data_IF_940709620292
#
_entry.id   IF_940709620292
#
_cell.length_a   1.000
_cell.length_b   1.000
_cell.length_c   1.000
_cell.angle_alpha   90.00
_cell.angle_beta   90.00
_cell.angle_gamma   90.00
#
_symmetry.space_group_name_H-M   'P 1'
#
loop_
_entity.id
_entity.type
_entity.pdbx_description
1 polymer ?
#
# COMPACT_ATOMS: atom_id res chain seq x y z
N UNK A 1 -43.94 45.23 -9.53
CA UNK A 1 -42.50 44.56 -9.02
C UNK A 1 -42.82 43.15 -7.84
N UNK A 2 -42.98 42.33 -8.53
CA UNK A 2 -42.80 40.84 -7.95
C UNK A 2 -41.34 40.35 -7.92
N UNK A 3 -41.38 40.35 -6.18
CA UNK A 3 -39.79 39.91 -5.33
C UNK A 3 -39.90 38.32 -5.38
N UNK A 4 -38.84 37.72 -5.77
CA UNK A 4 -38.51 36.35 -5.77
C UNK A 4 -38.12 36.23 -4.45
N UNK A 5 -38.29 35.61 -3.98
CA UNK A 5 -37.52 35.33 -2.47
C UNK A 5 -36.78 33.15 -2.98
N UNK A 6 -35.24 33.04 -3.58
CA UNK A 6 -35.05 31.91 -3.62
C UNK A 6 -34.87 31.58 -2.17
N UNK A 7 -35.35 30.32 -1.77
CA UNK A 7 -34.79 29.65 -1.08
C UNK A 7 -33.59 28.35 -1.27
N UNK A 8 -32.65 28.81 -0.41
CA UNK A 8 -31.40 27.69 -0.22
C UNK A 8 -31.85 26.60 0.51
N UNK A 9 -31.63 25.93 0.05
CA UNK A 9 -31.83 24.30 0.20
C UNK A 9 -30.61 24.17 0.69
N UNK A 10 -29.86 23.87 2.10
CA UNK A 10 -28.68 23.56 2.60
C UNK A 10 -28.96 21.87 2.47
N UNK A 11 -28.74 21.13 1.50
CA UNK A 11 -28.35 19.83 1.79
C UNK A 11 -27.48 19.37 2.71
N UNK A 12 -27.45 18.61 4.06
CA UNK A 12 -26.61 18.28 4.75
C UNK A 12 -26.29 17.26 4.80
N UNK A 13 -25.35 16.68 3.74
CA UNK A 13 -24.49 15.39 3.78
C UNK A 13 -24.15 15.09 4.70
N UNK A 14 -24.62 14.39 5.74
CA UNK A 14 -24.60 13.10 7.13
C UNK A 14 -22.88 12.28 6.36
N UNK A 15 -22.18 12.52 6.25
CA UNK A 15 -21.13 11.20 6.49
C UNK A 15 -21.40 10.64 7.02
N UNK A 16 -21.26 8.96 6.92
CA UNK A 16 -21.40 7.62 7.94
C UNK A 16 -19.98 7.81 8.11
N UNK A 17 -19.57 7.96 9.20
CA UNK A 17 -18.59 7.83 10.14
C UNK A 17 -18.07 6.55 9.47
N UNK A 18 -17.19 5.68 8.90
CA UNK A 18 -16.71 4.39 8.89
C UNK A 18 -16.51 3.71 9.88
N UNK A 19 -16.53 2.32 10.06
CA UNK A 19 -16.18 1.91 11.02
C UNK A 19 -15.15 1.38 11.07
N UNK A 20 -14.73 1.19 12.63
CA UNK A 20 -12.62 1.34 12.49
C UNK A 20 -12.41 0.19 13.24
N UNK A 21 -11.70 -0.66 13.26
CA UNK A 21 -11.04 -2.20 13.55
C UNK A 21 -10.21 -1.03 15.12
N UNK A 22 -10.22 -1.92 15.84
CA UNK A 22 -9.38 -1.33 17.01
C UNK A 22 -8.92 -2.62 18.28
N UNK A 23 -7.73 -2.85 18.83
CA UNK A 23 -7.48 -3.61 19.91
C UNK A 23 -7.06 -2.91 20.98
N UNK A 24 -7.68 -3.94 22.17
CA UNK A 24 -7.22 -3.45 23.90
C UNK A 24 -5.59 -3.60 23.92
N UNK A 25 -5.49 -2.44 24.17
CA UNK A 25 -3.98 -2.51 24.63
C UNK A 25 -3.30 -2.60 25.82
N UNK A 26 -4.54 -2.05 26.80
CA UNK A 26 -4.42 -2.23 28.51
C UNK A 26 -6.24 -2.60 28.84
N UNK A 27 -6.13 -3.72 29.60
CA UNK A 27 -7.76 -3.32 30.36
C UNK A 27 -8.11 -2.58 30.75
N UNK A 28 -9.58 -2.49 29.75
CA UNK A 28 -10.83 -1.50 29.71
C UNK A 28 -12.11 -2.06 29.92
N UNK A 29 -12.81 -1.44 30.57
CA UNK A 29 -14.50 -1.65 30.69
C UNK A 29 -15.07 -0.72 30.03
N UNK A 30 -16.02 -2.25 29.28
CA UNK A 30 -17.05 -1.81 28.47
C UNK A 30 -18.36 -1.33 28.64
N UNK A 31 -19.14 -0.14 28.52
CA UNK A 31 -19.64 1.03 29.49
C UNK A 31 -20.77 1.01 28.96
N UNK A 32 -21.83 1.20 29.75
CA UNK A 32 -23.09 1.72 28.68
C UNK A 32 -23.34 2.91 28.17
N UNK A 33 -22.28 4.03 28.45
CA UNK A 33 -22.31 5.13 28.07
C UNK A 33 -20.63 5.98 28.19
N UNK A 34 -20.49 7.06 28.03
CA UNK A 34 -19.20 7.58 27.85
C UNK A 34 -18.37 8.22 29.27
N UNK A 35 -18.66 7.46 30.08
CA UNK A 35 -18.25 8.61 31.12
C UNK A 35 -18.13 6.83 32.24
N UNK A 36 -16.77 7.52 33.82
CA UNK A 36 -16.43 6.24 34.39
C UNK A 36 -17.93 5.76 35.40
N UNK A 37 -19.06 6.71 35.07
CA UNK A 37 -19.87 6.14 36.14
C UNK A 37 -20.59 5.22 35.85
N UNK A 38 -20.83 5.45 34.66
CA UNK A 38 -22.10 4.24 33.63
C UNK A 38 -21.77 2.93 34.11
N UNK A 39 -23.00 1.84 33.97
CA UNK A 39 -22.67 0.83 34.64
C UNK A 39 -21.71 -0.34 33.42
N UNK A 40 -21.09 -0.96 34.21
CA UNK A 40 -20.12 -1.75 33.60
C UNK A 40 -20.76 -2.91 32.78
N UNK A 41 -20.40 -2.82 31.55
CA UNK A 41 -21.52 -4.41 30.83
C UNK A 41 -20.57 -5.82 30.84
N UNK A 42 -19.09 -5.37 30.94
CA UNK A 42 -18.02 -6.30 30.37
C UNK A 42 -16.76 -5.05 30.57
N UNK A 43 -15.68 -6.33 31.46
CA UNK A 43 -14.28 -5.87 31.59
C UNK A 43 -13.42 -6.94 29.93
N UNK A 44 -12.82 -6.21 29.00
CA UNK A 44 -11.91 -6.26 27.80
C UNK A 44 -10.84 -6.75 28.05
N UNK A 45 -9.73 -7.73 27.82
CA UNK A 45 -8.31 -7.30 27.89
C UNK A 45 -7.47 -7.65 26.36
N UNK A 46 -6.00 -7.25 27.04
CA UNK A 46 -5.24 -7.30 25.89
C UNK A 46 -5.16 -9.05 25.22
N UNK A 47 -5.16 -9.21 23.61
CA UNK A 47 -5.65 -8.03 22.47
C UNK A 47 -6.79 -8.08 22.09
N UNK A 48 -7.67 -7.93 22.55
CA UNK A 48 -9.68 -8.55 22.39
C UNK A 48 -9.54 -7.01 21.45
N UNK A 49 -10.33 -7.84 20.40
CA UNK A 49 -10.84 -6.98 19.41
C UNK A 49 -12.07 -6.34 19.22
N UNK A 50 -12.03 -5.10 18.83
CA UNK A 50 -13.35 -4.03 18.89
C UNK A 50 -13.29 -3.19 17.43
N UNK A 51 -14.69 -3.40 16.90
CA UNK A 51 -14.89 -2.51 15.99
C UNK A 51 -15.12 -0.77 16.67
N UNK A 52 -14.47 0.15 16.63
CA UNK A 52 -15.18 1.67 16.45
C UNK A 52 -15.95 2.17 15.66
N UNK A 53 -17.06 2.69 16.28
CA UNK A 53 -18.79 2.95 15.70
C UNK A 53 -18.70 4.23 15.09
N UNK A 54 -18.17 5.12 16.05
CA UNK A 54 -17.65 6.51 15.88
C UNK A 54 -15.97 6.81 16.34
N UNK A 55 -15.35 7.45 15.26
CA UNK A 55 -14.09 8.25 15.59
C UNK A 55 -13.87 9.04 16.09
N UNK A 56 -15.02 10.06 16.33
CA UNK A 56 -15.01 11.06 17.31
C UNK A 56 -15.41 10.38 18.69
N UNK A 57 -14.01 10.68 19.92
CA UNK A 57 -14.54 10.89 21.27
C UNK A 57 -15.31 11.42 21.49
N UNK A 58 -16.59 10.79 22.48
CA UNK A 58 -17.18 11.83 23.40
C UNK A 58 -16.66 11.39 25.00
N UNK A 59 -16.28 12.49 25.47
CA UNK A 59 -15.58 12.11 27.07
C UNK A 59 -14.17 11.45 27.21
N UNK A 60 -13.19 11.29 26.28
CA UNK A 60 -12.48 10.87 26.01
C UNK A 60 -12.93 9.21 25.71
N UNK A 61 -14.11 8.84 25.29
CA UNK A 61 -14.55 7.51 24.65
C UNK A 61 -14.59 7.10 23.81
N UNK A 62 -14.60 6.20 23.10
CA UNK A 62 -15.02 5.79 21.96
C UNK A 62 -16.40 4.71 22.06
N UNK A 63 -16.72 5.16 21.21
CA UNK A 63 -18.54 4.01 20.80
C UNK A 63 -17.65 3.01 19.71
N UNK A 64 -18.22 2.05 20.96
CA UNK A 64 -18.14 0.78 19.92
C UNK A 64 -18.35 -0.49 20.21
N UNK A 65 -18.52 -1.83 19.40
CA UNK A 65 -19.06 -2.83 19.69
C UNK A 65 -17.88 -4.26 19.88
N UNK A 66 -17.67 -4.93 20.80
CA UNK A 66 -17.22 -5.71 20.73
C UNK A 66 -16.99 -6.97 19.99
N UNK A 67 -16.09 -8.22 20.21
CA UNK A 67 -16.11 -8.79 19.45
C UNK A 67 -17.69 -10.05 19.30
N UNK A 68 -18.09 -9.97 20.77
CA UNK A 68 -19.52 -10.72 21.09
C UNK A 68 -20.35 -9.80 20.46
N UNK A 69 -20.35 -8.85 19.84
CA UNK A 69 -21.39 -7.82 19.54
C UNK A 69 -22.13 -7.17 19.83
N UNK A 70 -21.35 -7.14 21.59
CA UNK A 70 -22.33 -5.87 22.65
C UNK A 70 -21.37 -4.39 22.08
N UNK A 71 -22.28 -3.58 22.22
CA UNK A 71 -22.36 -2.42 22.19
C UNK A 71 -22.28 -1.53 23.15
N UNK A 72 -20.89 -0.86 23.21
CA UNK A 72 -20.91 -0.25 24.60
C UNK A 72 -20.00 0.92 24.17
N UNK A 73 -19.10 1.59 25.60
CA UNK A 73 -18.01 2.63 25.42
C UNK A 73 -16.99 2.21 26.13
N UNK A 74 -15.49 2.44 25.56
CA UNK A 74 -14.10 1.79 25.96
C UNK A 74 -13.48 3.31 25.94
N UNK A 75 -12.52 3.52 27.07
CA UNK A 75 -11.72 4.59 27.37
C UNK A 75 -10.67 4.44 26.34
N UNK A 76 -10.54 5.64 25.87
CA UNK A 76 -9.98 5.56 24.26
C UNK A 76 -8.23 5.67 24.41
N UNK A 77 -7.66 5.80 25.35
CA UNK A 77 -6.32 5.52 25.72
C UNK A 77 -5.52 4.25 26.22
N UNK A 78 -6.83 3.36 26.01
CA UNK A 78 -6.61 1.75 26.64
C UNK A 78 -6.90 0.89 25.03
N UNK A 79 -7.53 1.36 24.11
CA UNK A 79 -7.43 0.80 22.73
C UNK A 79 -6.21 1.22 21.62
N UNK A 80 -6.36 0.80 20.67
CA UNK A 80 -5.60 1.09 19.70
C UNK A 80 -6.28 0.86 18.11
N UNK A 81 -6.69 1.96 17.79
CA UNK A 81 -6.95 2.02 16.52
C UNK A 81 -6.38 1.18 15.47
N UNK A 82 -6.48 -0.21 14.95
CA UNK A 82 -5.56 -0.84 14.22
C UNK A 82 -6.35 -0.87 12.84
N UNK A 83 -7.24 -0.01 12.22
CA UNK A 83 -7.95 0.05 10.93
C UNK A 83 -6.65 1.35 10.29
N UNK A 84 -6.54 1.05 9.26
CA UNK A 84 -6.63 1.34 8.20
C UNK A 84 -8.47 0.87 8.02
N UNK A 85 -9.18 2.01 7.67
CA UNK A 85 -10.79 2.00 7.16
C UNK A 85 -10.67 0.70 6.28
N UNK A 86 -11.31 0.18 6.41
CA UNK A 86 -11.21 -0.92 5.49
C UNK A 86 -12.10 -1.03 4.21
N UNK A 87 -10.78 -0.57 3.46
CA UNK A 87 -10.80 -0.22 1.74
C UNK A 87 -9.75 0.93 1.76
N UNK A 88 -9.11 1.37 2.47
CA UNK A 88 -8.61 2.32 2.48
C UNK A 88 -6.61 1.58 2.76
N UNK A 89 -5.52 2.08 2.01
CA UNK A 89 -4.48 1.91 2.30
C UNK A 89 -3.76 3.13 3.34
N UNK A 90 -3.24 2.52 4.29
CA UNK A 90 -2.71 3.20 5.44
C UNK A 90 -1.66 4.42 5.65
N UNK A 91 -2.15 5.93 5.83
CA UNK A 91 -1.23 6.88 5.69
C UNK A 91 0.17 6.51 6.58
N UNK A 92 -0.54 6.35 7.73
CA UNK A 92 0.59 5.81 8.78
C UNK A 92 0.78 4.34 8.70
N UNK A 93 1.68 4.20 8.86
CA UNK A 93 2.29 2.41 8.96
C UNK A 93 2.50 2.22 9.97
N UNK A 94 2.47 1.33 10.87
CA UNK A 94 3.72 1.73 11.97
C UNK A 94 4.63 2.62 12.43
N UNK A 95 3.65 3.76 12.78
CA UNK A 95 4.30 5.24 13.06
C UNK A 95 5.04 5.55 11.50
N UNK A 96 4.94 5.02 11.08
CA UNK A 96 6.09 5.75 9.81
C UNK A 96 5.35 6.20 8.55
N UNK A 97 4.97 7.55 8.35
CA UNK A 97 4.66 8.24 7.43
C UNK A 97 4.98 8.33 6.05
N UNK A 98 3.96 8.87 5.19
CA UNK A 98 4.10 8.60 3.78
C UNK A 98 5.73 9.23 3.03
N UNK A 99 5.94 10.06 3.50
CA UNK A 99 7.52 10.64 3.34
C UNK A 99 9.02 9.77 3.93
N UNK A 100 7.99 8.71 4.91
CA UNK A 100 9.20 8.13 5.59
C UNK A 100 9.94 8.55 6.66
N UNK A 101 11.15 8.41 6.87
CA UNK A 101 12.11 9.25 8.01
C UNK A 101 13.08 9.88 6.75
N UNK A 102 13.45 10.40 5.95
CA UNK A 102 14.01 10.88 4.71
C UNK A 102 13.76 12.48 5.16
N UNK A 103 15.33 13.35 5.27
CA UNK A 103 15.29 14.09 5.81
C UNK A 103 15.51 15.36 4.53
N UNK A 104 15.77 14.54 3.56
CA UNK A 104 15.77 15.52 2.63
C UNK A 104 14.54 15.67 1.62
N UNK A 105 14.14 16.81 0.85
CA UNK A 105 12.78 16.88 0.31
C UNK A 105 12.40 16.18 -1.04
N UNK A 106 13.67 16.09 -1.68
CA UNK A 106 13.51 15.05 -2.75
C UNK A 106 13.05 13.90 -2.89
N UNK A 107 14.25 13.17 -1.75
CA UNK A 107 13.87 12.27 -1.09
C UNK A 107 12.35 11.66 -0.19
N UNK A 108 11.79 12.79 0.51
CA UNK A 108 10.54 13.00 0.72
C UNK A 108 9.18 12.10 -0.01
N UNK A 109 9.55 13.98 -0.99
CA UNK A 109 8.57 13.30 -2.40
C UNK A 109 8.98 12.20 -3.10
N UNK A 110 9.92 11.39 -3.26
CA UNK A 110 10.19 10.25 -4.00
C UNK A 110 9.61 9.19 -3.07
N UNK A 111 9.24 9.05 -1.92
CA UNK A 111 8.76 8.22 -0.86
C UNK A 111 7.47 8.17 -0.92
N UNK A 112 6.91 9.83 -0.72
CA UNK A 112 5.57 9.56 -1.26
C UNK A 112 4.82 9.07 -2.20
N UNK A 113 5.84 8.97 -3.48
CA UNK A 113 5.12 7.97 -4.92
C UNK A 113 5.02 7.05 -4.28
N UNK A 114 6.02 6.25 -3.91
CA UNK A 114 6.32 5.03 -3.63
C UNK A 114 4.85 4.16 -2.79
N UNK A 115 5.01 5.50 -1.38
CA UNK A 115 3.72 4.95 -0.63
C UNK A 115 1.90 5.57 -1.12
N UNK A 116 2.60 6.11 -2.22
CA UNK A 116 0.75 5.87 -2.64
C UNK A 116 -0.26 5.10 -2.33
N UNK A 117 -1.24 5.85 -1.47
CA UNK A 117 -2.21 5.30 -0.84
C UNK A 117 -3.59 4.64 -2.29
N UNK A 118 -3.46 4.99 -3.68
CA UNK A 118 -4.60 4.68 -4.23
C UNK A 118 -3.91 3.92 -5.68
N UNK A 119 -4.68 2.81 -6.00
CA UNK A 119 -4.26 2.63 -7.30
C UNK A 119 -4.61 2.83 -8.29
N UNK A 120 -4.38 3.24 -9.53
CA UNK A 120 -3.94 3.54 -10.74
C UNK A 120 -5.40 3.44 -11.28
N UNK A 121 -6.42 4.62 -11.95
CA UNK A 121 -7.54 3.94 -12.59
C UNK A 121 -7.31 3.78 -13.72
N UNK A 122 -8.17 3.31 -14.62
CA UNK A 122 -7.89 2.88 -16.65
C UNK A 122 -7.31 3.89 -17.15
N UNK A 123 -8.04 5.31 -16.59
CA UNK A 123 -7.12 6.59 -17.28
C UNK A 123 -5.80 7.03 -16.83
N UNK A 124 -5.31 6.48 -15.52
CA UNK A 124 -4.01 6.45 -15.33
C UNK A 124 -3.05 5.44 -15.92
N UNK A 125 -3.94 4.73 -16.95
CA UNK A 125 -2.76 3.34 -16.92
C UNK A 125 -2.30 4.05 -18.64
N UNK A 126 -1.06 4.03 -18.64
CA UNK A 126 -0.38 4.49 -19.79
C UNK A 126 -0.38 3.71 -21.08
N UNK A 127 -1.24 2.79 -22.27
CA UNK A 127 -0.64 1.71 -22.35
C UNK A 127 0.25 1.71 -23.41
N UNK A 128 1.31 2.49 -23.12
CA UNK A 128 2.25 2.54 -24.17
C UNK A 128 3.69 1.93 -23.32
N UNK A 129 3.20 1.93 -22.26
CA UNK A 129 4.18 1.24 -20.94
C UNK A 129 4.31 -0.40 -21.21
N UNK A 130 4.17 -0.71 -22.08
CA UNK A 130 4.24 -2.43 -22.09
C UNK A 130 5.88 -2.87 -21.42
N UNK A 131 5.85 -3.84 -20.58
CA UNK A 131 7.26 -4.54 -20.76
C UNK A 131 8.53 -3.98 -21.78
N UNK A 132 7.54 -5.02 -22.77
CA UNK A 132 8.87 -4.52 -23.73
C UNK A 132 9.61 -2.95 -23.99
N UNK A 133 7.99 -2.23 -23.89
CA UNK A 133 8.60 -1.04 -24.05
C UNK A 133 9.56 -0.27 -22.67
N UNK A 134 9.34 -0.42 -21.78
CA UNK A 134 10.13 0.18 -20.68
C UNK A 134 11.51 -0.83 -20.42
N UNK A 135 11.79 -2.06 -21.15
CA UNK A 135 13.07 -3.01 -21.09
C UNK A 135 14.06 -2.48 -22.05
N UNK A 136 13.45 -1.70 -22.92
CA UNK A 136 13.70 -1.02 -24.40
C UNK A 136 15.12 -0.09 -23.87
N UNK A 137 16.32 -0.81 -24.56
CA UNK A 137 17.69 0.13 -24.45
C UNK A 137 17.53 1.19 -24.69
N UNK A 138 18.17 2.16 -24.00
CA UNK A 138 18.80 3.34 -24.41
C UNK A 138 18.48 4.27 -23.37
N UNK A 139 19.12 5.57 -23.05
CA UNK A 139 18.44 6.26 -21.93
C UNK A 139 17.10 6.85 -21.66
N UNK A 140 16.45 6.56 -20.72
CA UNK A 140 14.93 6.36 -20.04
C UNK A 140 14.55 7.29 -19.04
N UNK A 141 15.16 8.24 -18.75
CA UNK A 141 15.10 8.81 -17.81
C UNK A 141 13.48 9.02 -18.08
N UNK A 142 13.47 10.71 -18.81
CA UNK A 142 12.44 10.99 -19.94
C UNK A 142 11.05 10.56 -20.52
N UNK A 143 11.53 8.52 -20.62
CA UNK A 143 10.34 8.20 -21.81
C UNK A 143 9.15 7.55 -20.92
N UNK A 144 8.82 7.53 -19.85
CA UNK A 144 8.03 7.69 -18.81
C UNK A 144 7.24 8.88 -17.90
N UNK A 145 6.14 8.68 -17.46
CA UNK A 145 5.56 9.60 -16.05
C UNK A 145 5.67 9.07 -15.11
N UNK A 146 5.72 9.56 -13.83
CA UNK A 146 5.45 8.70 -12.55
C UNK A 146 4.30 9.04 -12.10
N UNK A 147 3.79 10.60 -12.70
CA UNK A 147 1.90 10.62 -12.64
C UNK A 147 1.18 9.55 -13.52
N UNK A 148 2.17 8.70 -13.65
CA UNK A 148 0.87 7.31 -14.73
C UNK A 148 1.14 6.26 -14.24
N UNK A 149 0.36 5.09 -14.69
CA UNK A 149 0.28 3.59 -14.02
C UNK A 149 0.43 3.07 -15.43
N UNK A 150 1.09 1.58 -14.77
CA UNK A 150 1.55 0.63 -15.95
C UNK A 150 0.54 -0.94 -15.80
N UNK A 151 0.13 -2.19 -16.53
CA UNK A 151 -0.09 -2.91 -16.38
C UNK A 151 0.85 -3.49 -17.22
N UNK A 152 1.71 -4.70 -16.40
CA UNK A 152 2.54 -5.30 -17.34
C UNK A 152 2.49 -6.90 -17.36
N UNK A 153 2.55 -7.87 -18.33
CA UNK A 153 2.52 -9.01 -18.02
C UNK A 153 3.89 -9.89 -18.10
N UNK A 154 4.63 -10.48 -17.40
CA UNK A 154 5.79 -10.72 -16.67
C UNK A 154 6.24 -11.91 -16.22
N UNK A 155 7.12 -12.28 -16.46
CA UNK A 155 7.74 -13.90 -16.04
C UNK A 155 8.91 -13.47 -14.17
N UNK A 156 8.21 -14.04 -13.08
CA UNK A 156 8.90 -13.85 -12.34
C UNK A 156 10.26 -14.47 -12.21
N UNK A 157 11.21 -13.87 -11.86
CA UNK A 157 12.63 -14.71 -11.42
C UNK A 157 13.06 -14.73 -10.37
N UNK A 158 12.71 -13.53 -9.46
CA UNK A 158 13.17 -14.13 -7.64
C UNK A 158 12.00 -12.64 -7.24
N UNK A 159 11.93 -13.45 -6.09
CA UNK A 159 10.92 -12.56 -5.13
C UNK A 159 12.37 -12.62 -3.27
N UNK A 160 12.33 -11.75 -3.43
CA UNK A 160 13.24 -11.28 -1.83
C UNK A 160 12.37 -9.64 -0.93
N UNK A 161 12.74 -10.02 -0.15
CA UNK A 161 12.98 -9.06 0.89
C UNK A 161 13.43 -7.63 0.31
N UNK A 162 13.18 -6.28 0.23
CA UNK A 162 13.97 -5.18 -0.37
C UNK A 162 14.76 -4.74 0.28
N UNK A 163 15.60 -3.39 0.64
CA UNK A 163 16.91 -3.46 1.57
C UNK A 163 15.80 -2.60 2.45
N UNK A 164 16.70 -1.80 3.36
CA UNK A 164 16.41 -1.15 4.91
C UNK A 164 16.57 0.45 4.02
N UNK A 165 15.32 0.67 3.89
CA UNK A 165 15.23 2.04 3.46
C UNK A 165 14.58 3.49 4.07
N UNK A 166 14.59 4.58 3.55
CA UNK A 166 13.61 5.87 4.45
C UNK A 166 12.25 5.63 4.35
N UNK A 167 11.88 5.02 2.94
CA UNK A 167 10.72 4.96 2.65
C UNK A 167 9.94 4.26 3.86
N UNK A 168 10.39 3.33 4.19
CA UNK A 168 9.84 2.40 5.00
C UNK A 168 10.60 3.04 6.46
N UNK A 169 11.01 4.10 6.99
CA UNK A 169 11.54 4.25 8.22
C UNK A 169 12.71 4.25 8.67
N UNK A 170 13.51 3.13 8.07
CA UNK A 170 14.76 2.23 8.24
C UNK A 170 14.35 0.85 8.70
N UNK A 171 13.26 0.46 8.44
CA UNK A 171 12.75 -1.18 9.57
C UNK A 171 13.58 -1.81 8.51
N UNK A 172 13.77 -3.20 9.80
CA UNK A 172 14.69 -3.94 9.06
C UNK A 172 13.64 -5.45 9.30
N UNK A 173 12.42 -5.57 9.85
CA UNK A 173 12.00 -6.52 9.51
C UNK A 173 11.10 -6.94 8.16
N UNK A 174 11.06 -7.86 8.06
CA UNK A 174 10.68 -8.05 6.39
C UNK A 174 8.98 -7.94 6.38
N UNK A 175 8.35 -7.79 7.07
CA UNK A 175 7.02 -7.33 7.22
C UNK A 175 6.59 -5.89 7.22
N UNK A 176 7.79 -5.12 7.61
CA UNK A 176 7.73 -3.75 7.06
C UNK A 176 8.63 -2.73 6.59
N UNK A 177 9.26 -3.76 5.81
CA UNK A 177 10.08 -3.12 4.32
C UNK A 177 9.03 -3.67 2.89
N UNK A 178 9.57 -3.35 2.08
CA UNK A 178 8.80 -3.45 0.59
C UNK A 178 9.32 -4.91 0.27
N UNK A 179 8.09 -5.77 -0.66
CA UNK A 179 9.03 -7.05 -1.70
C UNK A 179 9.54 -6.70 -2.48
N UNK A 180 10.74 -6.63 -2.88
CA UNK A 180 11.13 -6.36 -4.28
C UNK A 180 11.22 -7.89 -5.61
N UNK A 181 10.83 -7.70 -6.27
CA UNK A 181 10.52 -8.76 -7.00
C UNK A 181 11.11 -8.27 -8.50
N UNK A 182 12.03 -9.21 -9.21
CA UNK A 182 12.72 -9.12 -10.26
C UNK A 182 11.72 -9.96 -11.21
N UNK A 183 11.26 -9.04 -12.25
CA UNK A 183 10.69 -9.74 -13.40
C UNK A 183 11.14 -9.68 -15.01
N UNK A 184 11.07 -10.36 -15.97
CA UNK A 184 11.81 -10.10 -17.32
C UNK A 184 10.60 -10.75 -18.36
N UNK A 185 11.30 -10.44 -19.63
CA UNK A 185 10.35 -10.28 -20.57
C UNK A 185 10.29 -12.29 -21.32
N UNK A 186 11.54 -12.86 -21.06
CA UNK A 186 11.47 -14.15 -21.18
C UNK A 186 11.93 -14.70 -20.28
N UNK A 187 11.26 -16.41 -19.87
CA UNK A 187 11.99 -16.92 -18.70
C UNK A 187 13.46 -17.56 -18.61
N UNK A 188 14.23 -17.10 -20.14
CA UNK A 188 15.92 -17.14 -20.31
C UNK A 188 16.53 -16.18 -19.74
N UNK A 189 15.71 -14.82 -19.27
CA UNK A 189 16.55 -13.54 -19.03
C UNK A 189 17.01 -13.35 -17.81
N UNK A 190 18.02 -14.56 -17.54
CA UNK A 190 18.55 -14.92 -16.16
C UNK A 190 19.69 -13.75 -15.98
N UNK A 191 20.26 -12.31 -16.64
CA UNK A 191 21.48 -11.82 -16.51
C UNK A 191 20.51 -10.36 -15.75
N UNK A 192 21.09 -9.88 -14.48
CA UNK A 192 20.33 -9.24 -13.45
C UNK A 192 19.74 -7.49 -14.24
N UNK A 193 20.99 -7.56 -15.10
CA UNK A 193 20.83 -6.01 -15.88
C UNK A 193 19.71 -6.29 -17.14
N UNK A 194 18.75 -7.40 -17.33
CA UNK A 194 17.89 -7.34 -18.29
C UNK A 194 16.13 -7.63 -17.35
N UNK A 195 16.72 -7.47 -16.08
CA UNK A 195 15.37 -6.97 -14.77
C UNK A 195 14.76 -5.62 -15.09
N UNK A 196 13.46 -6.04 -15.26
CA UNK A 196 12.67 -4.71 -14.33
C UNK A 196 12.32 -5.05 -12.97
N UNK A 197 12.22 -4.27 -11.83
CA UNK A 197 12.18 -4.11 -10.81
C UNK A 197 10.59 -3.63 -10.28
N UNK A 198 9.68 -4.63 -9.94
CA UNK A 198 8.56 -4.35 -9.24
C UNK A 198 8.30 -4.34 -8.07
N UNK A 199 7.98 -3.49 -7.10
CA UNK A 199 7.59 -3.72 -6.04
C UNK A 199 6.16 -3.70 -5.17
N UNK A 200 5.94 -4.14 -3.59
CA UNK A 200 5.09 -4.42 -3.04
C UNK A 200 5.01 -4.11 -1.89
N UNK A 201 4.63 -2.68 -1.49
CA UNK A 201 5.04 -2.02 0.10
C UNK A 201 4.75 -2.46 0.98
N UNK A 202 4.70 -2.71 2.36
CA UNK A 202 4.33 -2.99 3.80
C UNK A 202 2.60 -2.21 3.44
N UNK A 203 2.29 -1.60 3.19
CA UNK A 203 0.93 -0.37 3.23
C UNK A 203 -0.04 -1.38 2.22
N UNK A 204 -0.13 -2.06 1.36
CA UNK A 204 -0.72 -2.49 0.28
C UNK A 204 -0.72 -3.67 1.03
N UNK A 205 0.49 -4.37 1.30
CA UNK A 205 0.34 -5.33 1.96
C UNK A 205 -0.66 -5.90 2.58
N UNK A 206 -0.90 -4.86 3.93
CA UNK A 206 -1.23 -4.30 4.84
C UNK A 206 -2.49 -4.58 4.45
N UNK A 207 -2.79 -3.47 3.35
CA UNK A 207 -4.43 -3.30 2.78
C UNK A 207 -5.23 -4.51 2.33
N UNK A 208 -4.24 -5.40 1.29
CA UNK A 208 -4.74 -6.68 0.52
C UNK A 208 -4.91 -7.78 1.81
N UNK A 209 -4.34 -7.96 3.12
CA UNK A 209 -4.64 -8.65 4.42
C UNK A 209 -5.74 -8.75 4.73
N UNK A 210 -6.31 -7.59 5.32
CA UNK A 210 -7.67 -7.07 5.40
C UNK A 210 -8.64 -7.90 4.27
N UNK A 211 -8.40 -7.90 3.17
CA UNK A 211 -9.14 -8.58 2.20
C UNK A 211 -9.12 -9.98 2.14
N UNK A 212 -8.50 -10.14 2.77
CA UNK A 212 -8.00 -12.15 2.81
C UNK A 212 -7.22 -12.53 1.74
N UNK A 213 -6.60 -11.33 1.13
CA UNK A 213 -5.03 -11.85 0.10
C UNK A 213 -3.68 -11.50 1.18
N UNK A 214 -3.17 -12.78 1.00
CA UNK A 214 -1.45 -12.56 1.98
C UNK A 214 -0.54 -12.89 0.64
N UNK A 215 -0.16 -10.80 0.66
CA UNK A 215 1.31 -10.79 -0.42
C UNK A 215 2.43 -10.63 0.52
N UNK A 216 2.16 -11.58 1.91
CA UNK A 216 3.51 -11.50 2.68
C UNK A 216 5.02 -12.34 1.63
N UNK A 217 6.32 -11.30 1.41
CA UNK A 217 7.18 -11.89 1.10
C UNK A 217 7.09 -13.11 0.91
N UNK A 218 7.26 -14.00 1.76
CA UNK A 218 7.66 -15.33 1.73
C UNK A 218 6.13 -16.31 0.91
N UNK A 219 5.18 -15.54 0.97
CA UNK A 219 3.56 -16.36 0.07
C UNK A 219 3.93 -15.70 -1.42
N UNK A 220 4.49 -14.60 -1.30
CA UNK A 220 4.94 -13.97 -3.03
C UNK A 220 5.68 -14.64 -3.52
N UNK A 221 7.02 -15.64 -3.01
CA UNK A 221 7.73 -15.83 -3.08
C UNK A 221 7.09 -17.30 -3.95
N UNK A 222 6.47 -17.59 -2.82
CA UNK A 222 6.14 -19.52 -3.23
C UNK A 222 5.18 -19.64 -4.24
N UNK A 223 4.61 -18.56 -4.83
CA UNK A 223 3.22 -18.18 -5.44
C UNK A 223 3.64 -17.72 -6.61
N UNK A 224 4.60 -16.71 -7.01
CA UNK A 224 5.16 -16.09 -8.07
C UNK A 224 6.63 -16.49 -8.76
N UNK A 225 7.14 -16.86 -8.24
CA UNK A 225 8.79 -17.28 -8.53
C UNK A 225 8.52 -18.17 -9.58
N UNK A 226 8.97 -18.22 -10.97
CA UNK A 226 8.61 -19.67 -11.99
C UNK A 226 7.22 -19.18 -12.68
N UNK A 227 6.85 -18.04 -12.76
CA UNK A 227 4.96 -17.72 -13.17
C UNK A 227 5.16 -16.67 -14.05
N UNK A 228 4.19 -16.90 -14.76
CA UNK A 228 3.60 -15.30 -15.18
C UNK A 228 2.99 -14.69 -14.91
N UNK A 229 2.84 -13.24 -14.63
CA UNK A 229 2.25 -12.77 -13.62
C UNK A 229 1.92 -11.29 -14.24
N UNK A 230 0.57 -10.89 -14.06
CA UNK A 230 0.23 -9.31 -14.62
C UNK A 230 0.38 -8.79 -13.46
N UNK A 231 1.32 -7.54 -13.04
CA UNK A 231 1.27 -6.65 -12.00
C UNK A 231 0.98 -5.35 -12.75
N UNK A 232 0.16 -4.58 -12.20
CA UNK A 232 -0.62 -3.12 -12.55
C UNK A 232 -0.38 -2.62 -11.22
N UNK A 233 -0.01 -0.64 -10.88
CA UNK A 233 0.55 -0.74 -10.32
C UNK A 233 1.19 1.19 -10.95
N UNK A 234 1.69 2.01 -10.20
CA UNK A 234 2.52 2.88 -10.42
C UNK A 234 3.74 3.39 -11.22
N UNK A 235 3.55 3.55 -12.14
CA UNK A 235 5.31 3.69 -12.73
C UNK A 235 5.85 4.80 -11.99
N UNK A 236 7.17 4.45 -11.38
CA UNK A 236 8.16 5.30 -10.76
C UNK A 236 9.25 5.25 -10.80
N UNK A 237 9.89 6.51 -11.15
CA UNK A 237 11.61 6.59 -10.89
C UNK A 237 12.42 6.90 -10.14
N UNK A 238 13.52 5.57 -9.89
CA UNK A 238 14.41 5.32 -9.03
C UNK A 238 15.59 6.09 -9.01
N UNK A 239 15.74 7.13 -8.66
CA UNK A 239 17.01 8.13 -9.29
C UNK A 239 18.11 8.23 -8.34
N UNK A 240 17.67 7.03 -7.02
CA UNK A 240 18.65 6.44 -6.22
C UNK A 240 19.59 5.56 -6.73
N UNK A 241 18.76 4.56 -7.44
CA UNK A 241 19.83 3.31 -8.08
C UNK A 241 19.95 3.60 -9.70
N UNK A 242 19.64 4.74 -10.20
CA UNK A 242 19.67 5.01 -11.84
C UNK A 242 21.37 5.01 -12.29
N UNK A 243 21.80 5.25 -11.59
CA UNK A 243 23.20 4.80 -12.09
C UNK A 243 24.05 3.20 -11.44
N UNK A 244 22.65 1.71 -11.55
CA UNK A 244 22.47 0.84 -11.49
C UNK A 244 22.30 0.01 -12.51
N UNK A 245 21.10 1.12 -13.39
CA UNK A 245 20.66 0.27 -14.56
C UNK A 245 21.03 0.51 -15.86
N UNK A 246 21.04 -0.63 -16.58
CA UNK A 246 21.72 -0.40 -17.92
C UNK A 246 21.43 0.04 -18.55
N UNK A 247 20.18 0.77 -18.93
CA UNK A 247 19.52 2.04 -19.62
C UNK A 247 20.23 3.12 -19.53
N UNK A 248 20.75 3.73 -18.42
CA UNK A 248 21.42 4.92 -17.83
C UNK A 248 22.64 4.94 -17.84
N UNK A 249 23.40 3.87 -17.64
CA UNK A 249 25.16 3.33 -17.31
C UNK A 249 25.21 2.49 -17.93
N UNK A 250 25.48 2.17 -19.27
CA UNK A 250 25.58 1.36 -20.08
C UNK A 250 26.67 0.39 -19.91
N UNK A 251 26.74 -0.87 -20.23
CA UNK A 251 27.80 -1.80 -20.01
C UNK A 251 28.76 -1.83 -18.48
N UNK A 252 27.74 -1.19 -17.66
CA UNK A 252 28.71 -1.51 -16.00
C UNK A 252 28.51 -2.71 -15.51
N UNK A 253 29.43 -3.48 -14.91
CA UNK A 253 29.01 -4.60 -14.91
C UNK A 253 28.52 -4.73 -13.56
N UNK A 254 28.13 -3.91 -12.47
CA UNK A 254 27.64 -3.50 -11.63
C UNK A 254 26.12 -3.61 -11.95
N UNK A 255 25.41 -2.80 -12.89
CA UNK A 255 24.48 -2.74 -13.38
C UNK A 255 23.37 -4.73 -13.02
N UNK A 256 22.00 -3.95 -12.13
CA UNK A 256 21.42 -5.08 -11.52
C UNK A 256 20.45 -4.99 -12.11
N UNK A 257 19.86 -4.27 -12.88
CA UNK A 257 18.71 -3.88 -13.27
C UNK A 257 18.65 -3.25 -14.77
N UNK A 258 17.66 -3.39 -15.91
CA UNK A 258 17.76 -2.75 -17.09
C UNK A 258 17.50 -1.63 -17.26
N UNK A 259 16.52 -0.90 -16.32
CA UNK A 259 16.18 0.47 -16.43
C UNK A 259 15.98 0.80 -14.75
N UNK A 260 15.71 2.31 -14.44
CA UNK A 260 15.83 2.25 -13.41
C UNK A 260 13.89 3.05 -12.93
N UNK A 261 12.83 2.78 -13.95
CA UNK A 261 11.93 2.77 -13.29
C UNK A 261 11.56 1.76 -12.51
N UNK A 262 10.34 1.84 -12.08
CA UNK A 262 9.48 0.75 -11.72
C UNK A 262 8.08 0.60 -11.45
N UNK A 263 7.63 -0.40 -11.09
CA UNK A 263 6.18 -0.34 -11.08
C UNK A 263 6.25 -0.46 -9.22
N UNK A 264 5.74 0.69 -8.86
CA UNK A 264 6.16 0.77 -7.50
C UNK A 264 5.01 2.11 -6.68
N UNK A 265 3.86 1.92 -5.85
CA UNK A 265 3.37 0.48 -5.41
C UNK A 265 2.96 -0.07 -6.45
N UNK A 266 3.28 -1.54 -6.26
CA UNK A 266 2.17 -2.70 -7.25
C UNK A 266 0.67 -2.57 -6.14
N UNK A 267 -0.25 -2.57 -7.27
CA UNK A 267 -1.31 -2.12 -6.64
C UNK A 267 -2.34 -3.66 -6.77
N UNK A 268 -2.09 -4.50 -7.57
CA UNK A 268 -2.61 -5.37 -8.12
C UNK A 268 -1.85 -6.69 -9.13
N UNK A 269 -1.95 -8.24 -8.39
CA UNK A 269 -1.46 -8.64 -9.13
C UNK A 269 -2.41 -10.17 -9.78
N UNK A 270 -2.39 -10.75 -10.65
CA UNK A 270 -2.81 -11.49 -10.84
C UNK A 270 -2.20 -12.58 -11.87
N UNK A 271 -1.62 -13.62 -11.08
CA UNK A 271 -1.16 -15.23 -11.49
C UNK A 271 -1.73 -15.02 -12.84
N UNK A 272 -1.12 -15.50 -14.45
CA UNK A 272 -1.45 -15.97 -15.38
C UNK A 272 -1.41 -17.72 -15.62
N UNK A 273 -2.35 -18.41 -15.89
CA UNK A 273 -2.21 -19.80 -15.79
C UNK A 273 -1.44 -20.44 -16.93
N UNK A 274 0.20 -20.69 -16.89
CA UNK A 274 0.83 -21.20 -17.84
C UNK A 274 1.43 -20.36 -18.91
N UNK A 275 0.56 -19.56 -19.10
CA UNK A 275 1.41 -18.13 -20.34
C UNK A 275 0.96 -16.93 -20.06
N UNK A 276 1.91 -15.82 -21.14
CA UNK A 276 1.46 -14.39 -20.82
C UNK A 276 -0.19 -14.42 -21.17
N UNK A 277 -0.53 -14.99 -22.34
CA UNK A 277 -1.56 -15.01 -22.78
C UNK A 277 -2.94 -15.30 -22.23
N UNK A 278 -2.60 -15.97 -21.19
CA UNK A 278 -3.65 -16.57 -20.30
C UNK A 278 -4.03 -15.19 -18.96
N UNK A 279 -3.39 -14.18 -19.23
CA UNK A 279 -3.49 -13.03 -18.23
C UNK A 279 -4.47 -12.19 -18.98
N UNK A 280 -5.08 -12.15 -20.14
CA UNK A 280 -6.13 -11.32 -20.87
C UNK A 280 -7.26 -11.98 -20.33
#
# INVERSE_FOLDING_TARGET
MRRFLASLTVVLVATSAAAQNAVVTRTVKLRAGPSSTTTVKETLHPPDELTILDSVQTNGYYEVRAADSQHGWVWARNVQITDTIAGTVPEVFHGCPLEGSAAQANRQASNRKKNRLTPPQAADIDGNATLTAILQAGDDETRWSDTRGASIVAYVIEVKKGSQETVNCGDTDSAYIDTHIDVVQHPTDTASRTHLIVEVTPRWREFVSHQGTDWATRTLKQTLEGHWVRFTGWLFWDFEHAHNAENTNPGVSSNWRATAWEIHPVTQIKICPGTPQACD
#
